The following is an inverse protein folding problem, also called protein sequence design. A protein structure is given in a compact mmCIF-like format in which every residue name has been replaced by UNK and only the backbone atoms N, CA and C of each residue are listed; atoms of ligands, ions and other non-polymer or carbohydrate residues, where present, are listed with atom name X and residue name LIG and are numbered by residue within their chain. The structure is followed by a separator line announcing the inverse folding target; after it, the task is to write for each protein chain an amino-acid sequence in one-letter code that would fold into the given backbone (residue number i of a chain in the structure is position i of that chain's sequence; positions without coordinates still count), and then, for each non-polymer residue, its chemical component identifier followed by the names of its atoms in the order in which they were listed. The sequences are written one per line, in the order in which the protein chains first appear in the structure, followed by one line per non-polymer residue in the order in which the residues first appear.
data_IF_508060437945
#
_entry.id   IF_508060437945
#
_cell.length_a   1.000
_cell.length_b   1.000
_cell.length_c   1.000
_cell.angle_alpha   90.00
_cell.angle_beta   90.00
_cell.angle_gamma   90.00
#
_symmetry.space_group_name_H-M   'P 1'
#
loop_
_entity.id
_entity.type
_entity.pdbx_description
1 polymer ?
#
# COMPACT_ATOMS: atom_id res chain seq x y z
N UNK A 1 -6.00 -11.38 -9.11
CA UNK A 1 -6.74 -10.60 -8.25
C UNK A 1 -5.51 -9.24 -8.03
N UNK A 2 -5.98 -8.08 -7.62
CA UNK A 2 -5.58 -6.44 -7.68
C UNK A 2 -4.14 -7.14 -6.75
N UNK A 3 -3.29 -6.50 -7.50
CA UNK A 3 -1.88 -5.75 -6.61
C UNK A 3 -1.67 -4.11 -6.92
N UNK A 4 -1.94 -3.81 -5.30
CA UNK A 4 -2.32 -2.34 -5.63
C UNK A 4 -1.22 -1.64 -5.70
N UNK A 5 0.00 -2.35 -5.88
CA UNK A 5 1.55 -1.26 -5.94
C UNK A 5 2.43 -2.22 -7.22
N UNK A 6 3.10 -1.43 -7.48
CA UNK A 6 4.17 -1.79 -8.55
C UNK A 6 5.12 -2.33 -7.88
N UNK A 7 5.98 -2.61 -8.93
CA UNK A 7 7.91 -2.97 -8.56
C UNK A 7 8.58 -1.50 -8.41
N UNK A 8 8.48 -0.84 -9.73
CA UNK A 8 9.23 0.61 -9.70
C UNK A 8 8.25 1.13 -8.29
N UNK A 9 7.03 1.20 -7.86
CA UNK A 9 7.05 1.77 -6.84
C UNK A 9 7.41 1.07 -5.13
N UNK A 10 7.60 0.09 -5.40
CA UNK A 10 8.50 -0.48 -4.29
C UNK A 10 9.77 -0.04 -4.11
N UNK A 11 10.68 -0.41 -5.65
CA UNK A 11 11.84 0.59 -6.05
C UNK A 11 12.23 1.99 -5.68
N UNK A 12 10.94 2.37 -5.93
CA UNK A 12 10.75 4.04 -5.03
C UNK A 12 10.79 4.12 -3.55
N UNK A 13 10.42 3.12 -3.31
CA UNK A 13 10.40 3.39 -1.57
C UNK A 13 11.49 3.08 -0.56
N UNK A 14 12.08 2.14 -1.60
CA UNK A 14 13.75 1.69 -1.15
C UNK A 14 14.36 2.65 -1.21
N UNK A 15 15.52 2.76 -0.18
CA UNK A 15 16.63 3.44 0.05
C UNK A 15 17.43 3.51 -1.09
N UNK A 16 17.90 2.68 -1.64
CA UNK A 16 19.01 2.24 -2.84
C UNK A 16 18.25 1.68 -4.27
N UNK A 17 17.12 2.41 -3.91
CA UNK A 17 16.21 1.52 -5.20
C UNK A 17 16.18 0.16 -5.59
N UNK A 18 16.61 -0.37 -6.87
CA UNK A 18 16.08 -1.54 -7.21
C UNK A 18 17.60 -2.14 -6.92
N UNK A 19 18.42 -1.52 -6.40
CA UNK A 19 19.66 -2.32 -6.12
C UNK A 19 19.56 -3.19 -4.53
N UNK A 20 18.90 -2.02 -4.33
CA UNK A 20 18.75 -2.70 -2.23
C UNK A 20 17.53 -3.71 -2.48
N UNK A 21 16.56 -4.14 -3.67
CA UNK A 21 15.27 -5.13 -3.97
C UNK A 21 16.82 -6.32 -4.38
N UNK A 22 17.66 -6.10 -5.12
CA UNK A 22 18.04 -7.23 -5.45
C UNK A 22 19.06 -7.75 -4.55
N UNK A 23 19.46 -7.01 -4.00
CA UNK A 23 21.01 -7.58 -2.66
C UNK A 23 19.70 -8.63 -1.54
N UNK A 24 18.04 -7.86 -1.63
CA UNK A 24 17.35 -8.53 -0.59
C UNK A 24 16.91 -9.55 -1.39
N UNK A 25 16.37 -9.81 -2.60
CA UNK A 25 14.98 -10.96 -2.96
C UNK A 25 16.58 -11.65 -4.04
N UNK A 26 17.41 -11.67 -3.73
CA UNK A 26 18.61 -12.83 -4.74
C UNK A 26 19.62 -13.16 -3.51
N UNK A 27 20.26 -14.51 -3.17
CA UNK A 27 21.51 -14.42 -3.30
C UNK A 27 22.52 -14.52 -3.98
N UNK A 28 22.33 -14.41 -5.39
CA UNK A 28 23.58 -14.16 -6.52
C UNK A 28 23.80 -12.96 -6.43
N UNK A 29 25.33 -12.85 -6.45
CA UNK A 29 25.83 -11.21 -6.41
C UNK A 29 25.81 -10.37 -7.39
N UNK A 30 25.95 -11.61 -8.57
CA UNK A 30 25.99 -10.70 -10.24
C UNK A 30 24.61 -10.08 -10.80
N UNK A 31 23.61 -10.58 -9.71
CA UNK A 31 21.91 -10.25 -10.13
C UNK A 31 21.67 -8.28 -9.45
N UNK A 32 22.23 -7.95 -9.95
CA UNK A 32 22.34 -5.87 -9.74
C UNK A 32 20.74 -5.41 -10.13
N UNK A 33 20.69 -4.16 -9.26
CA UNK A 33 19.70 -3.19 -9.51
C UNK A 33 19.36 -3.30 -10.88
N UNK A 34 20.44 -2.63 -11.84
CA UNK A 34 20.08 -2.52 -13.31
C UNK A 34 19.37 -3.87 -13.88
N UNK A 35 20.21 -5.11 -13.73
CA UNK A 35 19.24 -6.18 -13.79
C UNK A 35 17.84 -6.74 -13.81
N UNK A 36 17.92 -6.44 -12.34
CA UNK A 36 16.00 -6.51 -11.56
C UNK A 36 15.70 -5.71 -12.21
N UNK A 37 15.72 -4.20 -12.92
CA UNK A 37 14.93 -3.35 -12.99
C UNK A 37 14.75 -3.54 -14.67
N UNK A 38 15.74 -4.08 -15.49
CA UNK A 38 15.77 -4.48 -16.84
C UNK A 38 14.35 -5.70 -17.12
N UNK A 39 14.71 -6.80 -16.10
CA UNK A 39 13.84 -7.95 -15.73
C UNK A 39 12.63 -7.43 -15.91
N UNK A 40 12.25 -6.83 -15.01
CA UNK A 40 10.90 -6.37 -14.32
C UNK A 40 9.94 -5.15 -15.99
N UNK A 41 11.21 -4.77 -16.58
CA UNK A 41 10.35 -3.66 -17.51
C UNK A 41 10.17 -5.07 -18.78
N UNK A 42 10.57 -6.14 -18.47
CA UNK A 42 9.99 -7.27 -19.61
C UNK A 42 11.79 -7.35 -20.86
N UNK A 43 12.81 -6.83 -20.42
CA UNK A 43 14.09 -7.02 -21.39
C UNK A 43 14.53 -8.41 -21.01
N UNK A 44 15.40 -8.35 -22.43
CA UNK A 44 15.99 -9.52 -22.15
C UNK A 44 17.41 -9.87 -22.45
N UNK A 45 18.06 -9.11 -20.89
CA UNK A 45 19.66 -8.50 -21.11
C UNK A 45 20.78 -10.22 -21.29
N UNK A 46 21.43 -9.93 -22.10
CA UNK A 46 22.60 -10.86 -22.22
C UNK A 46 23.12 -11.08 -21.41
N UNK A 47 22.97 -11.85 -20.42
CA UNK A 47 23.75 -12.44 -19.32
C UNK A 47 23.77 -13.80 -19.03
N UNK A 48 24.81 -14.63 -18.15
CA UNK A 48 24.40 -16.14 -17.74
C UNK A 48 23.38 -16.94 -17.40
N UNK A 49 23.22 -17.54 -18.26
CA UNK A 49 21.70 -18.58 -17.86
C UNK A 49 21.29 -18.78 -16.49
N UNK A 50 22.41 -19.01 -15.69
CA UNK A 50 22.37 -18.90 -14.30
C UNK A 50 21.56 -17.50 -13.54
N UNK A 51 22.41 -16.32 -13.64
CA UNK A 51 22.22 -15.30 -13.44
C UNK A 51 20.90 -14.40 -13.76
N UNK A 52 20.63 -14.94 -15.12
CA UNK A 52 19.11 -14.43 -15.09
C UNK A 52 18.29 -15.19 -14.62
N UNK A 53 18.22 -16.90 -14.54
CA UNK A 53 17.33 -17.51 -13.96
C UNK A 53 16.76 -17.26 -11.77
N UNK A 54 18.23 -16.55 -11.47
CA UNK A 54 17.86 -15.84 -10.11
C UNK A 54 17.17 -14.91 -10.44
N UNK A 55 17.69 -14.35 -11.17
CA UNK A 55 16.77 -12.98 -11.60
C UNK A 55 15.42 -12.43 -11.68
N UNK A 56 14.73 -13.72 -12.49
CA UNK A 56 13.53 -14.09 -13.15
C UNK A 56 13.33 -14.45 -11.42
N UNK A 57 13.73 -15.34 -10.42
CA UNK A 57 13.00 -16.00 -9.51
C UNK A 57 13.03 -15.03 -8.17
N UNK A 58 13.63 -13.90 -8.41
CA UNK A 58 13.82 -12.51 -7.53
C UNK A 58 12.94 -11.61 -8.07
N UNK A 59 12.36 -11.54 -9.10
CA UNK A 59 11.32 -10.59 -9.81
C UNK A 59 9.79 -11.25 -9.19
N UNK A 60 10.07 -12.70 -9.52
CA UNK A 60 8.50 -13.32 -8.92
C UNK A 60 8.52 -13.65 -7.51
N UNK A 61 9.52 -13.32 -6.47
CA UNK A 61 9.44 -13.53 -5.05
C UNK A 61 8.67 -12.06 -4.73
N UNK A 62 9.30 -10.72 -5.30
CA UNK A 62 9.15 -9.46 -4.59
C UNK A 62 7.43 -9.76 -5.78
N UNK A 63 6.97 -9.99 -6.39
CA UNK A 63 5.68 -10.09 -6.63
C UNK A 63 4.79 -10.94 -6.23
N UNK A 64 5.10 -11.89 -5.54
CA UNK A 64 4.94 -12.71 -4.40
C UNK A 64 4.33 -12.31 -3.16
N UNK A 65 5.06 -11.19 -3.22
CA UNK A 65 5.05 -10.15 -1.77
C UNK A 65 4.38 -9.36 -1.90
N UNK A 66 3.92 -8.42 -3.11
CA UNK A 66 2.99 -7.28 -3.09
C UNK A 66 1.90 -7.74 -3.22
N UNK A 67 1.94 -8.88 -3.89
CA UNK A 67 0.42 -9.70 -3.97
C UNK A 67 -0.38 -9.90 -2.71
N UNK A 68 0.81 -10.61 -1.81
CA UNK A 68 0.30 -11.16 -0.24
C UNK A 68 0.06 -9.90 0.77
N UNK A 69 0.83 -8.64 0.34
CA UNK A 69 0.73 -7.75 0.85
C UNK A 69 -0.74 -6.72 0.49
N UNK A 70 -0.83 -6.56 -0.75
CA UNK A 70 -2.12 -6.39 -1.28
C UNK A 70 -3.19 -6.70 -0.64
N UNK A 71 -3.53 -8.71 -0.11
CA UNK A 71 -4.35 -9.31 0.08
C UNK A 71 -4.56 -8.99 1.45
N UNK A 72 -3.19 -8.25 2.31
CA UNK A 72 -3.48 -7.73 3.69
C UNK A 72 -4.00 -6.63 3.63
N UNK A 73 -3.67 -5.47 2.81
CA UNK A 73 -4.57 -4.61 2.63
C UNK A 73 -6.49 -4.64 2.56
N UNK A 74 -6.42 -5.73 1.61
CA UNK A 74 -7.57 -6.33 1.36
C UNK A 74 -8.57 -6.33 2.83
N UNK A 75 -8.07 -6.76 3.57
CA UNK A 75 -8.63 -7.17 4.84
C UNK A 75 -9.02 -5.88 5.26
N UNK A 76 -8.25 -4.80 5.42
CA UNK A 76 -8.94 -3.69 5.85
C UNK A 76 -10.06 -2.96 5.02
N UNK A 77 -9.82 -2.58 3.75
CA UNK A 77 -10.71 -2.49 2.94
C UNK A 77 -11.97 -2.76 2.68
N UNK A 78 -11.88 -4.19 2.78
CA UNK A 78 -13.38 -4.81 2.83
C UNK A 78 -14.22 -4.70 3.80
N UNK A 79 -13.70 -3.73 4.83
CA UNK A 79 -14.65 -3.13 5.88
C UNK A 79 -15.88 -1.84 5.24
N UNK A 80 -15.04 -1.52 4.39
CA UNK A 80 -15.87 -0.02 3.71
C UNK A 80 -16.04 -0.66 2.47
N UNK A 81 -15.56 -0.98 1.30
CA UNK A 81 -14.87 -0.93 0.22
C UNK A 81 -15.34 -2.87 -0.51
N UNK A 82 -16.22 -3.01 0.47
CA UNK A 82 -16.44 -5.21 -0.03
C UNK A 82 -17.05 -4.75 -1.49
N UNK A 83 -18.26 -3.69 -1.90
CA UNK A 83 -18.82 -4.28 -3.03
C UNK A 83 -17.78 -3.70 -4.51
N UNK A 84 -16.14 -2.68 -4.07
CA UNK A 84 -15.40 -2.64 -5.00
C UNK A 84 -14.23 -3.20 -4.97
N UNK A 85 -14.49 -4.66 -4.14
CA UNK A 85 -13.20 -5.66 -4.31
C UNK A 85 -13.48 -6.54 -5.25
N UNK A 86 -12.32 -7.08 -6.12
CA UNK A 86 -10.95 -6.50 -5.89
C UNK A 86 -11.24 -4.93 -6.72
N UNK A 87 -10.21 -4.00 -6.18
CA UNK A 87 -10.72 -2.22 -6.96
C UNK A 87 -10.22 -2.33 -7.91
N UNK A 88 -10.65 -1.45 -8.77
CA UNK A 88 -10.19 -1.09 -10.51
C UNK A 88 -8.62 0.58 -10.08
N UNK A 89 -7.66 -0.23 -10.87
CA UNK A 89 -6.62 0.95 -10.86
C UNK A 89 -6.94 2.20 -10.60
N UNK A 90 -7.77 2.71 -11.08
CA UNK A 90 -8.12 4.13 -11.27
C UNK A 90 -8.90 4.66 -9.74
N UNK A 91 -9.24 3.45 -9.31
CA UNK A 91 -10.05 4.40 -7.22
C UNK A 91 -8.32 4.28 -6.37
N UNK A 92 -7.25 3.83 -6.82
CA UNK A 92 -6.13 3.64 -5.88
C UNK A 92 -5.19 4.33 -6.72
N UNK A 93 -4.79 4.22 -7.67
CA UNK A 93 -3.66 4.92 -8.67
C UNK A 93 -2.94 6.39 -7.93
N UNK A 94 -3.71 7.17 -7.58
CA UNK A 94 -3.68 8.01 -7.44
C UNK A 94 -3.30 8.55 -5.49
N UNK A 95 -3.62 7.92 -5.19
CA UNK A 95 -4.47 7.53 -3.19
C UNK A 95 -2.48 7.21 -2.82
N UNK A 96 -2.78 7.02 -1.56
CA UNK A 96 -1.96 6.84 -0.47
C UNK A 96 -1.85 5.37 -0.29
N UNK A 97 -3.07 4.48 -1.36
CA UNK A 97 -2.58 3.18 -1.08
C UNK A 97 -1.14 2.57 -1.79
N UNK A 98 -0.95 2.77 -3.11
CA UNK A 98 0.42 2.29 -3.63
C UNK A 98 1.52 1.82 -2.98
N UNK A 99 1.82 3.63 -2.00
CA UNK A 99 2.77 3.76 -1.14
C UNK A 99 2.91 2.82 -0.31
N UNK A 100 1.46 3.01 0.66
CA UNK A 100 1.49 2.42 1.75
C UNK A 100 2.01 0.62 1.30
N UNK A 101 1.24 0.50 0.49
CA UNK A 101 1.56 -1.41 0.11
C UNK A 101 2.90 -1.71 0.13
N UNK A 102 3.35 -0.86 -0.99
CA UNK A 102 5.22 -0.94 -0.95
C UNK A 102 6.13 -0.76 -0.04
N UNK A 103 6.07 -0.02 0.76
CA UNK A 103 6.20 0.63 2.56
C UNK A 103 6.16 -0.70 3.15
N UNK A 104 5.32 -1.61 3.23
CA UNK A 104 4.92 -2.93 4.00
C UNK A 104 5.32 -4.10 3.25
N UNK A 105 5.35 -4.05 2.27
CA UNK A 105 6.08 -4.30 1.29
C UNK A 105 7.54 -4.61 1.60
N UNK A 106 8.02 -3.49 1.44
CA UNK A 106 9.86 -3.46 1.84
C UNK A 106 9.99 -4.02 3.29
N UNK A 107 9.08 -3.59 4.21
CA UNK A 107 9.12 -4.18 5.83
C UNK A 107 9.22 -5.40 6.22
N UNK A 108 8.53 -5.92 5.37
CA UNK A 108 8.48 -7.25 5.04
C UNK A 108 9.49 -8.53 4.44
N UNK A 109 10.29 -7.29 3.48
CA UNK A 109 11.63 -8.20 2.91
C UNK A 109 12.33 -7.77 3.72
N UNK A 110 12.96 -6.89 4.67
CA UNK A 110 14.09 -6.53 5.64
C UNK A 110 13.33 -7.85 6.88
N UNK A 111 12.73 -8.50 6.84
CA UNK A 111 11.78 -9.12 7.99
C UNK A 111 12.76 -8.49 9.68
N UNK A 112 13.15 -9.38 10.09
CA UNK A 112 13.99 -8.79 11.39
C UNK A 112 15.10 -7.56 11.23
N UNK A 113 15.69 -7.57 10.28
CA UNK A 113 16.29 -6.62 10.11
C UNK A 113 16.25 -5.25 9.78
N UNK A 114 15.37 -5.20 10.15
CA UNK A 114 14.14 -3.73 10.01
C UNK A 114 15.02 -2.57 10.70
N UNK A 115 15.30 -1.42 10.45
CA UNK A 115 16.07 -0.25 11.18
C UNK A 115 14.57 0.05 11.76
N UNK A 116 14.89 1.17 13.20
CA UNK A 116 13.83 2.20 13.79
C UNK A 116 12.70 2.81 12.88
N UNK A 117 13.74 3.29 11.82
CA UNK A 117 13.09 4.36 11.07
C UNK A 117 12.46 3.60 10.23
N UNK A 118 12.82 2.48 9.49
CA UNK A 118 11.57 1.47 8.19
C UNK A 118 10.64 1.26 9.64
N UNK A 119 10.59 0.57 10.91
CA UNK A 119 9.48 0.04 11.38
C UNK A 119 8.49 1.28 11.61
N UNK A 120 8.83 2.37 12.19
CA UNK A 120 8.05 3.91 12.03
C UNK A 120 7.35 4.01 10.52
N UNK A 121 8.19 3.63 10.00
CA UNK A 121 7.11 3.99 8.50
C UNK A 121 6.00 3.19 7.99
N UNK A 122 6.63 1.79 8.25
CA UNK A 122 5.52 0.50 8.10
C UNK A 122 4.48 0.52 9.52
N UNK A 123 4.41 1.29 10.36
CA UNK A 123 3.61 1.71 11.71
C UNK A 123 2.76 2.61 10.63
N UNK A 124 3.49 3.76 10.63
CA UNK A 124 2.82 4.95 9.59
C UNK A 124 1.97 4.20 8.21
N UNK A 125 2.08 3.52 7.40
CA UNK A 125 1.85 3.02 6.13
C UNK A 125 0.42 2.07 6.79
N UNK A 126 0.35 1.46 7.80
CA UNK A 126 -0.44 0.50 8.39
C UNK A 126 -1.47 1.37 9.02
N UNK A 127 -1.32 2.48 9.91
CA UNK A 127 -2.15 3.41 10.09
C UNK A 127 -2.58 3.64 9.37
N UNK A 128 -2.59 4.43 7.95
CA UNK A 128 -3.10 4.86 7.14
C UNK A 128 -4.10 3.47 6.59
N UNK A 129 -4.18 2.09 6.37
CA UNK A 129 -4.67 1.23 6.03
C UNK A 129 -5.83 1.07 6.86
N UNK A 130 -5.55 1.62 8.49
CA UNK A 130 -6.78 1.84 9.20
C UNK A 130 -7.34 2.74 9.40
N UNK A 131 -7.04 4.28 8.64
CA UNK A 131 -7.73 4.88 8.47
C UNK A 131 -8.49 5.07 7.42
N UNK A 132 -8.48 4.35 6.48
CA UNK A 132 -9.22 3.90 4.98
C UNK A 132 -10.11 3.28 5.60
N UNK A 133 -9.99 2.31 6.60
CA UNK A 133 -11.08 1.15 7.27
C UNK A 133 -12.23 2.05 8.15
N UNK A 134 -11.75 2.91 9.09
CA UNK A 134 -12.53 3.94 9.78
C UNK A 134 -13.05 5.13 8.80
N UNK A 135 -12.54 5.18 7.65
CA UNK A 135 -12.95 6.54 6.41
C UNK A 135 -13.02 7.66 7.35
N UNK A 136 -11.54 7.86 7.89
CA UNK A 136 -11.14 8.83 8.31
C UNK A 136 -10.43 9.47 6.89
N UNK A 137 -9.29 8.01 6.54
CA UNK A 137 -8.74 8.62 4.57
C UNK A 137 -9.91 8.08 3.99
N UNK A 138 -10.21 8.09 2.62
CA UNK A 138 -10.58 8.09 1.32
C UNK A 138 -9.73 7.76 0.05
N UNK A 139 -10.39 6.88 -0.48
CA UNK A 139 -9.90 6.36 -1.89
C UNK A 139 -10.33 7.50 -2.67
N UNK A 140 -9.56 7.30 -3.90
CA UNK A 140 -10.13 7.96 -5.20
C UNK A 140 -12.03 7.78 -5.75
N UNK A 141 -12.90 7.22 -4.75
CA UNK A 141 -14.51 7.01 -4.91
C UNK A 141 -15.03 7.87 -4.09
N UNK A 142 -16.20 8.14 -4.90
CA UNK A 142 -17.10 8.85 -4.26
C UNK A 142 -17.96 8.01 -3.88
N UNK A 143 -18.05 7.42 -2.46
CA UNK A 143 -19.35 6.54 -2.73
C UNK A 143 -20.39 7.14 -2.73
N UNK A 144 -21.54 6.36 -3.29
CA UNK A 144 -23.06 6.84 -3.79
C UNK A 144 -23.27 7.47 -2.25
N UNK A 145 -23.68 8.00 -2.02
CA UNK A 145 -24.38 9.00 -0.75
C UNK A 145 -25.55 7.77 -0.46
N UNK A 146 -24.95 7.12 0.40
CA UNK A 146 -26.37 6.32 1.55
C UNK A 146 -27.43 7.36 1.59
N UNK A 147 -28.65 7.10 0.99
CA UNK A 147 -29.68 8.43 0.82
C UNK A 147 -29.76 8.00 2.42
N UNK A 148 -29.98 9.17 3.03
CA UNK A 148 -29.95 9.70 4.17
C UNK A 148 -31.25 9.09 4.40
N UNK A 149 -31.22 7.98 5.27
CA UNK A 149 -32.38 7.16 6.30
C UNK A 149 -33.00 8.93 6.73
N UNK A 150 -34.10 8.32 6.33
CA UNK A 150 -35.19 9.32 6.00
C UNK A 150 -35.99 9.24 7.73
N UNK A 151 -35.39 9.84 8.89
CA UNK A 151 -35.27 9.74 10.19
C UNK A 151 -34.70 10.46 10.89
N UNK A 152 -33.38 10.79 10.82
CA UNK A 152 -32.66 11.55 12.09
C UNK A 152 -32.72 13.23 11.70
N UNK A 153 -33.87 13.71 11.91
CA UNK A 153 -33.98 15.20 12.40
C UNK A 153 -32.70 15.15 13.48
N UNK A 154 -31.82 15.92 12.52
CA UNK A 154 -30.48 16.83 13.47
C UNK A 154 -31.22 17.91 14.11
N UNK A 155 -31.93 17.78 15.34
CA UNK A 155 -32.67 18.94 16.14
C UNK A 155 -31.92 19.91 16.85
N UNK A 156 -31.14 21.27 16.12
CA UNK A 156 -30.82 22.15 16.60
C UNK A 156 -31.40 22.72 17.61
N UNK A 157 -31.14 22.45 18.49
CA UNK A 157 -31.77 23.25 19.55
C UNK A 157 -31.34 24.46 19.60
N UNK A 158 -31.57 25.66 19.90
CA UNK A 158 -31.16 26.50 19.90
C UNK A 158 -30.74 27.46 21.69
N UNK A 159 -29.74 27.54 22.00
CA UNK A 159 -29.31 27.79 23.29
C UNK A 159 -29.91 28.79 23.80
N UNK A 160 -30.34 28.09 24.60
CA UNK A 160 -31.08 28.80 26.11
C UNK A 160 -30.48 29.77 26.91
N UNK A 161 -30.12 30.97 26.93
CA UNK A 161 -29.40 31.88 27.88
C UNK A 161 -30.55 31.99 28.55
N UNK A 162 -30.18 31.39 29.94
CA UNK A 162 -31.09 31.59 30.98
C UNK A 162 -30.58 32.68 31.62
N UNK A 163 -31.08 33.89 32.26
CA UNK A 163 -30.42 35.41 32.49
C UNK A 163 -30.74 35.32 34.05
N UNK A 164 -29.85 35.11 34.46
CA UNK A 164 -29.74 35.24 35.91
C UNK A 164 -29.68 36.71 36.76
N UNK A 165 -29.57 37.80 35.86
CA UNK A 165 -29.73 39.25 36.90
C UNK A 165 -31.33 39.48 37.11
N UNK A 166 -31.86 38.70 38.34
CA UNK A 166 -33.02 38.59 38.71
C UNK A 166 -33.43 38.16 39.74
N UNK A 167 -32.36 38.13 40.79
CA UNK A 167 -32.26 37.89 42.25
C UNK A 167 -31.29 37.90 43.26
#
# INVERSE_FOLDING_TARGET
MATYSTLDELAAVAVDGWQELAERSSAHRDVDGDLLQSLANGDAPSVEADVLAEGQAAIARLETLLEQVSRYADSYLNQRYRDLIPLAQEHYQNTGLPNAVATIALGRLYGAGRTDELKALVAQAESYLRDLSKGVASLNYSEPSTPDEPGRMTVKARPSAFNWRGY
#
